data_IF_023291254974
#
_entry.id   IF_023291254974
#
_cell.length_a   1.000
_cell.length_b   1.000
_cell.length_c   1.000
_cell.angle_alpha   90.00
_cell.angle_beta   90.00
_cell.angle_gamma   90.00
#
_symmetry.space_group_name_H-M   'P 1'
#
loop_
_entity.id
_entity.type
_entity.pdbx_description
1 polymer ?
#
# COMPACT_ATOMS: atom_id res chain seq x y z
N UNK A 1 29.07 -37.13 31.05
CA UNK A 1 28.95 -36.61 32.06
C UNK A 1 30.39 -35.41 32.25
N UNK A 2 29.95 -34.28 31.33
CA UNK A 2 31.33 -33.53 31.25
C UNK A 2 30.58 -31.72 31.66
N UNK A 3 31.09 -31.24 33.02
CA UNK A 3 30.55 -29.50 33.56
C UNK A 3 31.21 -28.77 32.64
N UNK A 4 30.42 -28.31 31.83
CA UNK A 4 31.58 -26.99 31.11
C UNK A 4 31.49 -25.23 32.28
N UNK A 5 32.37 -25.25 32.36
CA UNK A 5 32.24 -24.08 33.70
C UNK A 5 32.41 -23.01 32.82
N UNK A 6 31.23 -21.87 33.12
CA UNK A 6 31.23 -20.46 32.63
C UNK A 6 31.94 -19.52 33.60
N UNK A 7 33.02 -19.11 33.13
CA UNK A 7 33.65 -18.09 33.66
C UNK A 7 32.88 -16.44 33.20
N UNK A 8 32.81 -15.64 34.07
CA UNK A 8 31.97 -14.18 34.04
C UNK A 8 33.07 -13.74 33.84
N UNK A 9 32.70 -12.29 32.41
CA UNK A 9 33.94 -11.69 32.21
C UNK A 9 33.27 -10.43 32.59
N UNK A 10 33.84 -9.39 33.49
CA UNK A 10 33.32 -7.89 33.81
C UNK A 10 34.18 -7.06 32.63
N UNK A 11 33.57 -6.70 32.22
CA UNK A 11 33.81 -5.41 31.50
C UNK A 11 33.80 -4.18 31.99
N UNK A 12 34.67 -3.01 31.77
CA UNK A 12 34.79 -2.08 32.94
C UNK A 12 34.61 -0.75 32.03
N UNK A 13 33.03 0.09 32.07
CA UNK A 13 32.95 0.84 31.10
C UNK A 13 33.63 2.53 31.69
N UNK A 14 34.54 3.21 30.89
CA UNK A 14 34.65 4.00 31.45
C UNK A 14 33.94 5.20 30.41
N UNK A 15 33.44 6.18 31.32
CA UNK A 15 32.80 7.26 30.64
C UNK A 15 33.94 8.16 30.68
N UNK A 16 33.81 8.68 29.01
CA UNK A 16 34.55 10.32 29.16
C UNK A 16 33.92 11.50 28.62
N UNK A 17 33.02 12.10 29.55
CA UNK A 17 32.39 13.25 29.28
C UNK A 17 33.59 14.67 28.38
N UNK A 18 33.32 14.88 27.48
CA UNK A 18 33.91 15.69 26.65
C UNK A 18 33.02 17.24 27.21
N UNK A 19 33.23 18.56 27.85
CA UNK A 19 32.16 19.28 27.33
C UNK A 19 32.64 20.15 26.35
N UNK A 20 32.24 20.92 25.84
CA UNK A 20 32.40 22.23 24.41
C UNK A 20 31.60 23.22 24.98
N UNK A 21 32.40 24.03 25.51
CA UNK A 21 31.93 25.67 25.30
C UNK A 21 31.38 26.37 24.75
N UNK A 22 30.48 27.09 24.55
CA UNK A 22 29.77 28.35 23.66
C UNK A 22 30.41 29.45 23.49
N UNK A 23 31.27 29.91 22.81
CA UNK A 23 32.18 31.08 23.11
C UNK A 23 30.96 32.20 21.86
N UNK A 24 30.19 32.97 22.31
CA UNK A 24 29.46 33.99 21.70
C UNK A 24 30.20 35.19 21.69
N UNK A 25 30.58 35.63 20.23
CA UNK A 25 30.91 37.13 20.33
C UNK A 25 30.44 38.04 18.93
N UNK A 26 29.79 38.73 19.08
CA UNK A 26 29.43 38.94 18.18
C UNK A 26 30.21 40.77 17.73
N UNK A 27 30.30 41.30 16.54
CA UNK A 27 30.18 42.49 16.20
C UNK A 27 29.54 42.77 15.00
N UNK A 28 29.20 44.07 15.09
CA UNK A 28 28.47 44.50 13.55
C UNK A 28 29.35 44.93 12.71
N UNK A 29 29.29 45.40 11.11
CA UNK A 29 29.07 46.55 10.55
C UNK A 29 30.05 46.60 9.13
N UNK A 30 28.67 47.03 8.27
CA UNK A 30 28.56 48.07 7.09
C UNK A 30 29.76 47.75 6.00
N UNK A 31 29.06 47.21 4.40
CA UNK A 31 28.97 48.08 3.64
C UNK A 31 30.24 47.91 2.42
N UNK A 32 29.35 47.71 1.19
CA UNK A 32 30.14 47.94 -0.56
C UNK A 32 29.99 47.16 -1.31
N UNK A 33 28.39 47.00 -2.45
CA UNK A 33 28.30 47.03 -3.86
C UNK A 33 29.60 46.71 -4.11
N UNK A 34 29.56 45.24 -5.47
CA UNK A 34 29.88 45.66 -6.04
C UNK A 34 29.17 44.35 -7.30
N UNK A 35 27.81 45.03 -8.65
CA UNK A 35 27.19 44.16 -9.34
C UNK A 35 28.23 43.16 -10.08
N UNK A 36 27.68 42.20 -10.02
CA UNK A 36 28.36 41.12 -10.97
C UNK A 36 26.67 39.77 -11.41
N UNK A 37 26.64 40.50 -12.61
CA UNK A 37 25.50 39.36 -13.08
C UNK A 37 25.86 38.22 -13.36
N UNK A 38 25.28 37.18 -12.99
CA UNK A 38 25.24 35.53 -13.14
C UNK A 38 24.00 35.01 -12.35
N UNK A 39 23.53 34.87 -13.60
CA UNK A 39 22.51 34.09 -13.61
C UNK A 39 22.90 32.74 -13.41
N UNK A 40 22.61 32.18 -12.40
CA UNK A 40 22.53 30.79 -11.93
C UNK A 40 21.19 30.71 -11.08
N UNK A 41 20.55 30.18 -12.18
CA UNK A 41 18.96 29.26 -11.48
C UNK A 41 19.11 28.45 -10.63
N UNK A 42 19.74 28.86 -8.82
CA UNK A 42 19.42 27.98 -7.83
C UNK A 42 18.18 27.58 -7.56
N UNK A 43 16.87 26.84 -8.41
CA UNK A 43 15.94 26.17 -7.74
C UNK A 43 16.44 25.69 -6.60
N UNK A 44 16.34 26.47 -5.20
CA UNK A 44 16.35 26.23 -4.02
C UNK A 44 15.48 24.40 -3.39
N UNK A 45 16.02 23.75 -3.14
CA UNK A 45 15.06 22.91 -2.52
C UNK A 45 14.01 23.10 -1.96
N UNK A 46 13.33 22.98 -2.41
CA UNK A 46 11.43 23.47 -1.96
C UNK A 46 11.96 22.07 -1.02
N UNK A 47 11.48 22.52 0.58
CA UNK A 47 10.80 21.53 1.37
C UNK A 47 10.21 20.36 1.13
N UNK A 48 10.49 19.68 -0.15
CA UNK A 48 9.01 19.08 -0.13
C UNK A 48 9.46 17.53 0.40
N UNK A 49 9.23 16.24 0.94
CA UNK A 49 9.41 15.05 1.64
C UNK A 49 9.54 13.95 0.14
N UNK A 50 8.96 14.33 -0.95
CA UNK A 50 8.96 13.75 -2.04
C UNK A 50 10.28 14.04 -3.10
N UNK A 51 10.63 12.98 -3.81
CA UNK A 51 11.38 13.03 -5.35
C UNK A 51 10.47 13.12 -5.93
N UNK A 52 10.87 13.95 -6.90
CA UNK A 52 10.31 14.33 -8.41
C UNK A 52 10.54 13.73 -9.30
N UNK A 53 9.93 12.86 -10.43
CA UNK A 53 10.24 12.64 -11.79
C UNK A 53 11.58 12.56 -12.28
N UNK A 54 12.06 13.94 -12.07
CA UNK A 54 13.97 13.78 -12.68
C UNK A 54 14.09 13.37 -11.52
N UNK A 55 14.39 13.76 -10.63
CA UNK A 55 14.92 13.06 -9.69
C UNK A 55 14.93 11.25 -9.13
N UNK A 56 14.01 10.35 -9.43
CA UNK A 56 14.03 9.32 -9.39
C UNK A 56 14.68 8.82 -11.03
N UNK A 57 14.88 9.51 -11.49
CA UNK A 57 15.59 8.77 -13.14
C UNK A 57 17.16 9.33 -13.10
N UNK A 58 17.78 10.70 -12.54
CA UNK A 58 18.71 10.84 -11.96
C UNK A 58 19.56 9.74 -11.05
N UNK A 59 18.65 9.20 -9.81
CA UNK A 59 18.86 8.42 -9.12
C UNK A 59 19.01 6.87 -9.58
N UNK A 60 18.17 6.67 -10.63
CA UNK A 60 18.15 5.30 -10.97
C UNK A 60 17.44 4.37 -10.49
N UNK A 61 16.77 4.59 -9.66
CA UNK A 61 15.53 3.99 -8.87
C UNK A 61 14.34 4.08 -8.01
N UNK A 62 13.36 3.51 -7.75
CA UNK A 62 12.39 4.29 -7.41
C UNK A 62 11.99 3.19 -6.75
N UNK A 63 11.06 3.92 -5.55
CA UNK A 63 10.37 3.32 -4.71
C UNK A 63 9.20 2.83 -4.51
N UNK A 64 8.83 1.62 -4.58
CA UNK A 64 7.05 1.42 -4.59
C UNK A 64 6.69 0.69 -3.71
N UNK A 65 5.74 1.11 -2.44
CA UNK A 65 5.45 0.29 -1.43
C UNK A 65 4.53 -0.62 -2.32
N UNK A 66 4.73 -1.77 -1.84
CA UNK A 66 3.55 -3.07 -2.56
C UNK A 66 3.34 -3.83 -1.13
N UNK A 67 2.52 -4.72 -1.09
CA UNK A 67 2.02 -5.81 -0.26
C UNK A 67 3.00 -6.66 0.10
N UNK A 68 3.06 -7.83 1.18
CA UNK A 68 4.26 -8.78 1.03
C UNK A 68 3.47 -10.01 1.39
N UNK A 69 1.63 -10.25 1.89
CA UNK A 69 1.43 -10.92 2.26
C UNK A 69 -0.31 -10.75 1.52
N UNK A 70 -0.38 -10.38 0.29
CA UNK A 70 -1.70 -10.17 0.23
C UNK A 70 -1.59 -11.15 -1.56
N UNK A 71 -2.04 -12.30 -1.18
CA UNK A 71 -1.40 -13.05 -2.55
C UNK A 71 -2.79 -13.22 -3.25
N UNK A 72 -3.08 -12.46 -4.32
CA UNK A 72 -2.58 -13.05 -5.33
C UNK A 72 -1.93 -11.03 -5.85
N UNK A 73 -2.20 -9.93 -5.58
CA UNK A 73 -2.07 -8.78 -5.50
C UNK A 73 -0.67 -8.65 -5.38
N UNK A 74 0.09 -8.66 -3.87
CA UNK A 74 1.22 -8.25 -3.31
C UNK A 74 2.07 -9.42 -2.80
N UNK A 75 2.67 -10.00 -2.86
CA UNK A 75 3.51 -11.06 -2.08
C UNK A 75 4.46 -11.32 -1.99
N UNK A 76 4.92 -12.19 -1.30
CA UNK A 76 6.74 -12.61 -1.26
C UNK A 76 6.99 -14.04 -1.41
N UNK A 77 7.36 -14.95 -2.62
CA UNK A 77 7.34 -16.28 -2.79
C UNK A 77 8.41 -17.01 -2.11
N UNK A 78 8.30 -18.31 -2.25
CA UNK A 78 9.43 -18.99 -1.98
C UNK A 78 10.79 -18.85 -1.54
N UNK A 79 10.78 -17.99 -2.80
CA UNK A 79 12.29 -17.63 -3.42
C UNK A 79 12.85 -15.80 -2.43
N UNK A 80 11.92 -15.95 -2.15
CA UNK A 80 12.27 -14.33 -1.38
C UNK A 80 11.90 -12.90 -2.16
N UNK A 81 11.15 -13.31 -3.65
CA UNK A 81 11.05 -12.63 -4.58
C UNK A 81 9.65 -12.03 -4.41
N UNK A 82 9.51 -10.88 -4.79
CA UNK A 82 7.93 -9.78 -4.70
C UNK A 82 6.81 -10.42 -5.95
N UNK A 83 5.82 -11.33 -5.91
CA UNK A 83 5.10 -11.58 -6.92
C UNK A 83 3.23 -10.66 -6.48
N UNK A 84 2.61 -11.08 -8.19
CA UNK A 84 1.34 -10.37 -7.87
C UNK A 84 1.08 -9.13 -8.67
N UNK A 85 -0.17 -8.76 -8.80
CA UNK A 85 -0.53 -8.18 -9.75
C UNK A 85 -0.19 -6.60 -9.49
N UNK A 86 0.18 -6.02 -8.34
CA UNK A 86 0.40 -4.56 -7.95
C UNK A 86 1.92 -4.61 -8.20
N UNK A 87 2.60 -5.88 -8.25
CA UNK A 87 4.39 -5.82 -8.68
C UNK A 87 4.28 -6.03 -10.21
N UNK A 88 3.50 -6.52 -10.25
CA UNK A 88 3.60 -6.78 -12.47
C UNK A 88 3.61 -5.18 -12.98
N UNK A 89 2.50 -4.62 -12.52
CA UNK A 89 2.69 -3.62 -12.80
C UNK A 89 3.97 -2.41 -12.26
N UNK A 90 4.25 -2.28 -10.82
CA UNK A 90 5.25 -1.61 -10.52
C UNK A 90 6.79 -2.31 -11.44
N UNK A 91 6.95 -3.36 -11.48
CA UNK A 91 8.33 -3.64 -12.79
C UNK A 91 7.97 -2.80 -14.09
N UNK A 92 6.58 -2.89 -14.53
CA UNK A 92 6.83 -2.05 -16.08
C UNK A 92 6.99 -0.85 -15.49
N UNK A 93 6.73 0.10 -14.65
CA UNK A 93 7.13 0.71 -14.40
C UNK A 93 8.80 1.41 -14.27
N UNK A 94 9.00 0.69 -13.52
CA UNK A 94 10.47 0.46 -13.72
C UNK A 94 11.05 0.42 -15.19
N UNK A 95 10.71 -0.09 -15.97
CA UNK A 95 11.11 -0.33 -17.01
C UNK A 95 10.60 0.48 -17.62
N UNK A 96 9.51 1.29 -18.22
CA UNK A 96 9.56 2.64 -18.75
C UNK A 96 10.16 3.85 -18.23
N UNK A 97 9.98 4.00 -17.00
CA UNK A 97 11.27 4.78 -16.33
C UNK A 97 12.62 4.27 -16.84
N UNK A 98 13.32 3.48 -17.03
CA UNK A 98 14.41 3.04 -17.18
C UNK A 98 15.12 3.02 -15.71
N UNK A 99 14.71 2.73 -14.63
CA UNK A 99 14.77 2.37 -13.49
C UNK A 99 14.59 1.10 -12.75
N UNK A 100 15.64 1.01 -11.68
CA UNK A 100 15.46 0.06 -11.00
C UNK A 100 14.47 0.34 -9.84
N UNK A 101 13.11 -0.77 -9.64
CA UNK A 101 12.70 -0.82 -8.89
C UNK A 101 13.11 -1.31 -7.60
N UNK A 102 12.77 -0.55 -6.58
CA UNK A 102 13.13 -1.01 -4.65
C UNK A 102 11.66 -1.52 -4.21
N UNK A 103 11.25 -2.68 -4.11
CA UNK A 103 10.35 -3.12 -3.30
C UNK A 103 9.81 -2.62 -1.74
N UNK A 104 9.10 -1.80 -1.16
CA UNK A 104 8.69 -1.34 -0.06
C UNK A 104 7.83 -2.66 0.96
N UNK A 105 7.85 -3.19 1.55
CA UNK A 105 6.87 -4.44 1.84
C UNK A 105 5.86 -2.82 2.78
N UNK A 106 4.56 -3.04 2.66
CA UNK A 106 3.53 -2.38 3.04
C UNK A 106 2.13 -2.32 3.80
N UNK A 107 1.68 -2.30 4.91
CA UNK A 107 0.77 -2.21 5.27
C UNK A 107 -0.73 -1.37 5.43
N UNK A 108 -1.77 -2.23 5.07
CA UNK A 108 -3.00 -1.03 4.80
C UNK A 108 -3.14 0.65 6.03
N UNK A 109 -2.41 0.13 7.20
CA UNK A 109 -2.60 1.40 7.45
C UNK A 109 -1.15 2.23 7.32
N UNK A 110 -0.49 1.51 6.52
CA UNK A 110 0.89 2.76 6.18
C UNK A 110 1.08 3.28 5.06
N UNK A 111 -0.05 3.21 4.07
CA UNK A 111 0.14 3.66 2.97
C UNK A 111 0.34 4.89 2.56
N UNK A 112 -0.13 6.10 3.67
CA UNK A 112 -0.51 7.22 3.40
C UNK A 112 0.59 7.64 4.33
N UNK A 113 1.21 7.37 5.78
CA UNK A 113 2.18 7.63 6.27
C UNK A 113 3.67 7.90 5.11
N UNK A 114 3.87 6.58 4.42
CA UNK A 114 5.08 6.10 3.66
C UNK A 114 5.05 7.45 2.45
N UNK A 115 3.66 7.77 1.61
CA UNK A 115 3.70 8.54 0.77
C UNK A 115 4.85 10.16 1.75
N UNK A 116 3.98 10.74 2.60
CA UNK A 116 3.64 11.64 3.57
C UNK A 116 5.31 12.05 3.65
N UNK A 117 6.35 10.74 4.41
CA UNK A 117 7.49 10.34 4.58
C UNK A 117 8.71 10.60 3.53
N UNK A 118 8.48 10.45 2.54
CA UNK A 118 9.28 10.33 1.44
C UNK A 118 9.87 8.33 1.53
N UNK A 119 9.54 7.32 2.20
CA UNK A 119 9.61 6.50 2.33
C UNK A 119 8.97 5.27 0.83
N UNK A 120 7.86 5.82 0.25
CA UNK A 120 8.10 5.29 -1.18
C UNK A 120 7.81 6.56 -1.82
N UNK A 121 7.80 6.54 -3.16
CA UNK A 121 7.39 7.03 -4.43
C UNK A 121 6.38 7.42 -5.13
N UNK A 122 6.26 5.37 -5.16
CA UNK A 122 4.24 5.60 -5.36
C UNK A 122 3.62 4.51 -4.28
N UNK A 123 2.94 4.47 -4.08
CA UNK A 123 1.74 3.16 -3.70
C UNK A 123 1.50 2.27 -4.52
N UNK A 124 1.31 1.18 -4.57
CA UNK A 124 0.88 -0.54 -5.64
C UNK A 124 0.54 -1.20 -4.33
N UNK A 125 -0.23 -0.78 -3.72
CA UNK A 125 -0.52 -2.03 -2.41
C UNK A 125 -2.08 -1.97 -2.35
N UNK A 126 -2.84 -2.37 -3.35
CA UNK A 126 -4.21 -2.65 -3.78
C UNK A 126 -5.03 -1.22 -3.31
N UNK A 127 -4.94 0.17 -3.40
CA UNK A 127 -4.88 1.00 -2.85
C UNK A 127 -6.60 1.85 -3.16
N UNK A 128 -7.51 1.48 -2.98
CA UNK A 128 -8.50 1.82 -2.50
C UNK A 128 -8.69 3.78 -3.11
N UNK A 129 -9.20 4.03 -3.95
CA UNK A 129 -9.55 5.99 -4.02
C UNK A 129 -10.77 5.98 -3.01
N UNK A 130 -10.42 7.01 -2.02
CA UNK A 130 -11.95 7.57 -1.28
C UNK A 130 -11.39 8.81 -1.07
N UNK A 131 -12.33 9.99 -0.66
CA UNK A 131 -12.24 10.93 -0.66
C UNK A 131 -11.44 11.55 0.18
N UNK A 132 -11.45 10.65 1.46
CA UNK A 132 -10.75 10.88 2.95
C UNK A 132 -9.12 10.91 2.81
N UNK A 133 -8.83 10.27 1.80
CA UNK A 133 -7.29 9.30 1.21
C UNK A 133 -6.95 10.45 -0.35
N UNK A 134 -7.70 10.75 -0.49
CA UNK A 134 -7.70 11.98 -1.69
C UNK A 134 -7.09 13.33 -1.18
N UNK A 135 -7.56 13.47 0.09
CA UNK A 135 -7.02 15.15 0.83
C UNK A 135 -5.60 14.57 1.10
N UNK A 136 -5.00 13.51 1.49
CA UNK A 136 -4.10 13.25 1.80
C UNK A 136 -2.99 12.63 0.95
N UNK A 137 -3.17 12.53 -0.18
CA UNK A 137 -2.51 11.71 -1.33
C UNK A 137 -2.72 12.30 -2.38
N UNK A 138 -1.97 11.91 -3.62
CA UNK A 138 -2.90 12.28 -5.22
C UNK A 138 -2.70 11.11 -6.03
N UNK A 139 -3.88 10.25 -6.02
CA UNK A 139 -4.24 9.20 -6.94
C UNK A 139 -4.00 9.68 -8.25
N UNK A 140 -2.98 8.36 -9.10
CA UNK A 140 -3.47 8.56 -10.57
C UNK A 140 -4.75 7.77 -10.80
N UNK A 141 -4.66 7.23 -12.77
CA UNK A 141 -6.31 6.71 -13.35
C UNK A 141 -5.91 5.62 -12.85
N UNK A 142 -7.24 5.00 -12.65
CA UNK A 142 -7.14 3.97 -12.00
C UNK A 142 -7.12 2.22 -12.78
N UNK A 143 -6.90 1.53 -12.51
CA UNK A 143 -6.35 -0.17 -13.08
C UNK A 143 -6.99 -0.85 -12.71
N UNK A 144 -7.87 -0.92 -11.57
CA UNK A 144 -8.80 -2.01 -11.03
C UNK A 144 -10.15 -1.71 -10.51
N UNK A 145 -11.14 -2.33 -10.81
CA UNK A 145 -12.10 -2.14 -9.44
C UNK A 145 -12.44 -3.37 -8.66
N UNK A 146 -12.74 -2.43 -7.46
CA UNK A 146 -13.31 -3.37 -6.41
C UNK A 146 -14.57 -2.81 -5.53
N UNK A 147 -15.17 -4.08 -4.72
CA UNK A 147 -16.11 -3.71 -4.04
C UNK A 147 -15.58 -4.11 -2.28
N UNK A 148 -16.43 -3.76 -1.68
CA UNK A 148 -16.10 -4.82 -0.12
C UNK A 148 -17.00 -5.88 -0.26
N UNK A 149 -16.41 -7.30 0.82
CA UNK A 149 -17.02 -8.01 0.65
C UNK A 149 -17.12 -8.64 2.07
N UNK A 150 -17.74 -9.61 2.58
CA UNK A 150 -17.35 -10.80 3.97
C UNK A 150 -17.39 -12.28 3.67
N UNK A 151 -16.84 -12.52 4.15
CA UNK A 151 -16.04 -14.24 3.97
C UNK A 151 -16.42 -14.62 5.54
N UNK A 152 -17.07 -15.91 5.28
CA UNK A 152 -17.66 -16.73 6.69
C UNK A 152 -17.77 -18.56 6.50
N UNK A 153 -16.74 -19.26 7.58
CA UNK A 153 -16.98 -20.42 7.15
C UNK A 153 -18.07 -20.90 7.18
N UNK A 154 -18.26 -21.69 6.18
CA UNK A 154 -19.51 -22.60 5.89
C UNK A 154 -20.86 -23.10 6.87
N UNK A 155 -19.86 -23.62 7.91
CA UNK A 155 -20.63 -23.88 9.66
C UNK A 155 -21.77 -22.59 9.82
N UNK A 156 -21.43 -21.37 9.28
CA UNK A 156 -22.39 -20.04 9.58
C UNK A 156 -22.18 -19.07 8.36
N UNK A 157 -22.67 -19.00 7.66
CA UNK A 157 -22.57 -18.10 6.65
C UNK A 157 -23.13 -16.68 7.41
N UNK A 158 -22.71 -15.68 7.06
CA UNK A 158 -23.01 -14.62 7.14
C UNK A 158 -23.77 -13.75 5.85
N UNK A 159 -24.81 -14.04 5.47
CA UNK A 159 -25.37 -13.22 4.21
C UNK A 159 -25.86 -11.58 4.27
N UNK A 160 -25.98 -11.39 5.47
CA UNK A 160 -26.18 -10.22 6.14
C UNK A 160 -25.56 -9.55 7.59
N UNK A 161 -25.17 -8.17 8.13
CA UNK A 161 -24.88 -7.50 8.67
C UNK A 161 -25.99 -7.36 9.59
N UNK A 162 -27.33 -7.21 9.36
CA UNK A 162 -28.59 -6.77 9.78
C UNK A 162 -28.70 -8.20 11.21
N UNK A 163 -29.31 -7.37 12.22
CA UNK A 163 -29.57 -7.66 13.46
C UNK A 163 -28.31 -8.80 13.58
N UNK A 164 -27.18 -7.92 14.18
CA UNK A 164 -25.79 -8.69 14.41
C UNK A 164 -25.62 -9.05 15.67
N UNK A 165 -25.55 -10.12 15.94
CA UNK A 165 -25.20 -10.57 17.82
C UNK A 165 -23.90 -9.90 17.91
N UNK A 166 -24.47 -9.08 19.07
CA UNK A 166 -23.10 -8.67 19.64
C UNK A 166 -22.24 -9.60 20.72
N UNK A 167 -21.63 -10.72 20.43
CA UNK A 167 -21.14 -11.35 21.01
C UNK A 167 -19.89 -11.73 20.28
N UNK A 168 -20.46 -11.47 18.50
CA UNK A 168 -19.42 -12.15 17.47
C UNK A 168 -18.86 -11.13 16.49
N UNK A 169 -17.38 -11.55 16.57
CA UNK A 169 -16.61 -10.29 16.05
C UNK A 169 -16.46 -10.39 14.84
N UNK A 170 -16.41 -8.93 13.81
CA UNK A 170 -16.03 -9.36 12.68
C UNK A 170 -14.37 -8.68 12.33
N UNK A 171 -13.21 -9.73 12.10
CA UNK A 171 -12.37 -9.95 11.79
C UNK A 171 -12.16 -8.55 10.61
N UNK A 172 -11.19 -7.86 10.57
CA UNK A 172 -11.04 -6.33 9.50
C UNK A 172 -9.57 -6.23 9.77
N UNK A 173 -8.63 -5.78 8.63
CA UNK A 173 -7.39 -4.89 8.88
C UNK A 173 -7.42 -3.36 8.89
N UNK A 174 -6.61 -3.11 9.87
CA UNK A 174 -6.14 -1.54 10.05
C UNK A 174 -6.07 -0.97 8.66
N UNK A 175 -6.54 0.38 8.72
CA UNK A 175 -6.79 1.22 7.40
C UNK A 175 -6.92 0.54 5.90
N UNK A 176 -8.00 -0.51 6.42
CA UNK A 176 -8.85 -0.61 4.85
C UNK A 176 -10.16 0.00 4.89
N UNK A 177 -10.48 0.09 3.76
CA UNK A 177 -11.82 0.54 3.67
C UNK A 177 -13.13 0.04 4.25
N UNK A 178 -13.03 -1.27 4.19
CA UNK A 178 -13.59 -2.63 5.09
C UNK A 178 -13.71 -2.15 6.70
N UNK A 179 -12.50 -1.76 7.55
CA UNK A 179 -12.68 -0.89 8.42
C UNK A 179 -13.30 0.26 8.45
N UNK A 180 -13.03 1.05 7.95
CA UNK A 180 -14.01 2.32 7.93
C UNK A 180 -15.60 2.34 7.73
N UNK A 181 -15.81 1.48 6.63
CA UNK A 181 -17.33 1.32 6.08
C UNK A 181 -17.83 0.53 7.53
N UNK A 182 -17.14 -0.23 8.38
CA UNK A 182 -17.64 -1.08 9.56
C UNK A 182 -18.19 0.04 10.49
N UNK A 183 -17.37 1.26 10.60
CA UNK A 183 -16.93 1.63 11.56
C UNK A 183 -18.05 2.58 11.56
N UNK A 184 -18.16 3.06 10.57
CA UNK A 184 -19.46 3.79 10.40
C UNK A 184 -20.70 3.99 9.68
N UNK A 185 -21.19 2.37 9.27
CA UNK A 185 -22.27 2.26 8.68
C UNK A 185 -22.71 1.08 9.88
N UNK A 186 -21.83 0.60 10.55
CA UNK A 186 -22.63 -0.78 11.80
C UNK A 186 -21.75 -0.60 12.71
N UNK A 187 -22.00 0.33 13.63
CA UNK A 187 -20.92 0.90 14.71
C UNK A 187 -20.81 -0.12 16.07
N UNK A 188 -22.28 -0.95 16.04
CA UNK A 188 -22.74 -1.81 16.91
C UNK A 188 -21.81 -3.48 16.72
N UNK A 189 -21.07 -3.66 15.58
CA UNK A 189 -20.71 -4.77 15.67
C UNK A 189 -19.35 -4.45 16.03
N UNK A 190 -18.96 -5.50 16.87
CA UNK A 190 -17.48 -5.73 17.27
C UNK A 190 -16.40 -5.70 16.69
N UNK A 191 -15.58 -5.43 16.16
CA UNK A 191 -14.53 -5.54 15.02
C UNK A 191 -13.37 -5.74 16.10
N UNK A 192 -12.57 -7.01 15.32
CA UNK A 192 -11.18 -7.42 15.65
C UNK A 192 -10.08 -7.12 14.52
N UNK A 193 -9.65 -6.48 14.93
CA UNK A 193 -8.26 -5.60 14.10
C UNK A 193 -7.01 -6.04 14.04
N UNK A 194 -6.51 -6.53 12.35
CA UNK A 194 -5.27 -6.83 12.87
C UNK A 194 -4.48 -6.07 11.44
N UNK A 195 -3.22 -6.11 11.61
CA UNK A 195 -2.46 -5.65 10.48
C UNK A 195 -2.16 -5.90 9.62
N UNK A 196 -1.92 -7.34 9.26
CA UNK A 196 -1.74 -7.70 8.00
C UNK A 196 -2.70 -8.54 7.53
N UNK A 197 -2.48 -9.55 6.70
CA UNK A 197 -3.82 -10.37 5.90
C UNK A 197 -3.46 -11.29 6.25
N UNK A 198 -1.84 -11.76 6.74
CA UNK A 198 -2.10 -13.21 7.11
C UNK A 198 -1.95 -13.59 8.59
N UNK A 199 -2.22 -12.38 9.29
CA UNK A 199 -2.55 -12.61 10.34
C UNK A 199 -3.87 -12.55 10.75
N UNK A 200 -4.87 -12.14 9.62
CA UNK A 200 -6.17 -11.81 9.47
C UNK A 200 -7.01 -13.02 9.28
N UNK A 201 -5.89 -14.01 7.90
CA UNK A 201 -6.55 -15.29 7.82
C UNK A 201 -6.73 -16.34 8.41
N UNK A 202 -5.25 -16.61 9.60
CA UNK A 202 -5.20 -17.58 10.70
C UNK A 202 -6.17 -16.86 11.43
N UNK A 203 -6.26 -15.67 11.92
CA UNK A 203 -7.55 -15.33 13.02
C UNK A 203 -8.90 -16.06 12.85
N UNK A 204 -8.96 -15.65 11.07
CA UNK A 204 -10.56 -16.72 11.07
C UNK A 204 -10.33 -18.23 10.92
N UNK A 205 -9.20 -18.77 10.46
CA UNK A 205 -9.29 -20.34 10.04
C UNK A 205 -9.39 -20.71 11.51
N UNK A 206 -8.82 -19.93 13.01
CA UNK A 206 -8.78 -20.55 14.50
C UNK A 206 -9.79 -20.09 14.85
N UNK A 207 -10.97 -19.38 14.62
CA UNK A 207 -12.23 -18.82 15.07
C UNK A 207 -11.80 -17.64 15.63
N UNK A 208 -11.21 -16.99 15.53
CA UNK A 208 -11.34 -15.82 16.54
C UNK A 208 -12.12 -14.83 16.09
N UNK A 209 -12.86 -15.15 15.07
CA UNK A 209 -13.68 -13.96 14.69
C UNK A 209 -15.18 -14.84 13.82
N UNK A 210 -16.52 -14.70 13.62
CA UNK A 210 -17.34 -15.16 12.88
C UNK A 210 -17.06 -14.91 11.66
N UNK A 211 -16.22 -13.89 10.74
CA UNK A 211 -16.56 -13.72 9.55
C UNK A 211 -15.25 -12.49 9.28
N UNK A 212 -14.78 -12.51 8.54
CA UNK A 212 -13.83 -11.42 8.12
C UNK A 212 -14.11 -10.76 6.73
N UNK A 213 -13.92 -9.29 7.26
CA UNK A 213 -14.71 -8.18 6.04
C UNK A 213 -13.30 -7.27 5.30
N UNK A 214 -13.05 -7.53 4.00
CA UNK A 214 -12.33 -6.89 3.15
C UNK A 214 -12.58 -6.82 1.93
N UNK A 215 -12.03 -6.16 0.92
CA UNK A 215 -12.04 -6.22 -0.41
C UNK A 215 -12.74 -7.49 -1.17
N UNK A 216 -13.76 -7.52 -2.11
CA UNK A 216 -14.28 -8.51 -2.32
C UNK A 216 -13.29 -9.50 -3.01
N UNK A 217 -12.48 -8.70 -3.66
CA UNK A 217 -11.11 -9.73 -4.20
C UNK A 217 -10.84 -10.46 -3.49
N UNK A 218 -10.40 -9.96 -2.25
CA UNK A 218 -9.66 -10.46 -1.39
C UNK A 218 -10.37 -11.59 -0.52
N UNK A 219 -11.50 -11.66 0.05
CA UNK A 219 -12.37 -12.47 0.31
C UNK A 219 -12.77 -13.81 -0.75
N UNK A 220 -12.58 -13.05 -1.81
CA UNK A 220 -13.24 -14.40 -3.14
C UNK A 220 -11.91 -14.82 -3.40
N UNK A 221 -10.83 -14.50 -3.04
CA UNK A 221 -9.55 -15.50 -3.44
C UNK A 221 -9.79 -16.19 -2.39
N UNK A 222 -9.19 -15.86 -0.80
CA UNK A 222 -9.40 -16.64 0.22
C UNK A 222 -10.22 -17.83 -0.24
N UNK A 223 -11.79 -17.53 0.01
CA UNK A 223 -12.57 -18.20 -0.26
C UNK A 223 -12.66 -20.06 -0.95
N UNK A 224 -12.06 -19.61 -2.30
CA UNK A 224 -11.83 -19.79 -3.49
C UNK A 224 -10.37 -21.04 -3.11
N UNK A 225 -9.17 -20.12 -2.40
CA UNK A 225 -8.25 -21.19 -1.86
C UNK A 225 -7.99 -22.18 -0.54
N UNK A 226 -9.40 -21.77 -0.23
CA UNK A 226 -9.43 -22.68 1.58
C UNK A 226 -11.01 -23.46 1.42
N UNK A 227 -11.06 -24.52 1.03
CA UNK A 227 -12.29 -25.51 1.51
C UNK A 227 -12.65 -24.89 2.64
N UNK A 228 -13.91 -24.77 2.49
CA UNK A 228 -14.47 -24.72 3.90
C UNK A 228 -15.11 -23.22 4.71
N UNK A 229 -15.05 -21.82 3.21
CA UNK A 229 -15.62 -21.01 3.66
C UNK A 229 -16.51 -20.57 2.39
N UNK A 230 -17.16 -19.19 2.49
CA UNK A 230 -18.09 -18.97 1.66
C UNK A 230 -18.10 -17.39 1.92
N UNK A 231 -18.20 -16.82 0.81
CA UNK A 231 -18.52 -15.05 0.57
C UNK A 231 -19.92 -15.32 0.68
N UNK A 232 -20.74 -14.87 1.91
CA UNK A 232 -21.67 -14.60 1.99
C UNK A 232 -22.51 -12.93 1.70
N UNK A 233 -21.57 -12.35 1.61
CA UNK A 233 -22.14 -10.98 1.18
C UNK A 233 -20.92 -10.85 -0.04
N UNK A 234 -21.22 -10.49 -0.93
CA UNK A 234 -19.76 -10.87 -2.35
C UNK A 234 -19.33 -9.13 -2.82
N UNK A 235 -20.51 -8.20 -2.19
CA UNK A 235 -20.70 -6.77 -2.45
C UNK A 235 -21.20 -6.04 -1.44
N UNK A 236 -20.38 -5.24 -0.75
CA UNK A 236 -21.08 -4.82 0.49
C UNK A 236 -20.74 -3.00 -0.02
N UNK A 237 -21.44 -2.20 0.30
CA UNK A 237 -21.36 -1.05 0.02
C UNK A 237 -21.50 -0.39 -1.38
N UNK A 238 -20.33 0.78 -1.93
CA UNK A 238 -20.67 0.97 -3.37
C UNK A 238 -19.69 0.32 -3.94
N UNK A 239 -19.26 0.07 -5.14
CA UNK A 239 -18.19 -0.45 -6.10
C UNK A 239 -17.40 0.91 -6.07
N UNK A 240 -15.85 0.54 -6.30
CA UNK A 240 -14.62 1.34 -5.61
C UNK A 240 -13.82 1.40 -6.67
N UNK A 241 -12.62 1.64 -6.98
CA UNK A 241 -11.36 1.66 -7.84
C UNK A 241 -10.24 1.62 -7.11
N UNK A 242 -9.21 0.88 -7.71
CA UNK A 242 -7.89 1.11 -7.10
C UNK A 242 -7.10 1.69 -8.00
N UNK A 243 -6.28 2.66 -7.06
CA UNK A 243 -5.69 3.31 -8.38
C UNK A 243 -4.09 3.57 -7.55
N UNK A 244 -3.04 3.69 -8.40
CA UNK A 244 -1.95 4.33 -8.03
C UNK A 244 -1.73 5.48 -6.95
N UNK A 245 -0.83 5.46 -6.11
CA UNK A 245 -1.19 7.13 -5.29
C UNK A 245 0.10 7.16 -5.02
N UNK A 246 0.57 8.97 -5.20
CA UNK A 246 1.88 9.56 -4.92
C UNK A 246 1.83 10.71 -4.10
N UNK A 247 2.69 11.08 -3.38
CA UNK A 247 2.89 12.03 -2.77
C UNK A 247 2.20 13.50 -2.78
N UNK A 248 1.14 13.95 -2.13
CA UNK A 248 0.53 14.99 -2.23
C UNK A 248 1.20 16.08 -2.63
N UNK A 249 1.01 16.60 -4.09
CA UNK A 249 1.51 17.65 -4.68
C UNK A 249 2.64 17.34 -5.16
N UNK A 250 3.06 16.09 -5.60
CA UNK A 250 3.91 15.39 -6.96
C UNK A 250 3.19 15.20 -7.67
N UNK A 251 3.18 16.36 -9.15
CA UNK A 251 2.62 16.30 -10.14
C UNK A 251 3.32 16.02 -11.04
N UNK A 252 4.58 16.03 -11.19
CA UNK A 252 5.90 15.46 -12.71
C UNK A 252 5.61 13.89 -12.25
N UNK A 253 5.34 13.42 -11.08
CA UNK A 253 4.81 11.17 -11.48
C UNK A 253 3.91 11.25 -11.33
N UNK A 254 2.64 11.99 -10.95
CA UNK A 254 1.45 12.20 -11.10
C UNK A 254 0.83 11.98 -12.97
N UNK A 255 1.44 13.13 -13.23
CA UNK A 255 1.20 12.89 -15.11
C UNK A 255 2.36 11.84 -15.56
N UNK A 256 3.05 11.85 -14.90
CA UNK A 256 3.59 10.40 -15.75
C UNK A 256 2.96 9.09 -15.68
N UNK A 257 2.72 8.62 -14.84
CA UNK A 257 1.89 7.82 -14.56
C UNK A 257 0.67 7.49 -14.98
N UNK A 258 0.22 8.57 -15.07
CA UNK A 258 -1.44 9.22 -15.56
C UNK A 258 -1.25 8.52 -17.28
N UNK A 259 -0.38 9.45 -18.10
CA UNK A 259 0.27 9.13 -19.18
C UNK A 259 0.59 7.34 -19.72
N UNK A 260 1.07 7.06 -18.57
CA UNK A 260 1.52 5.73 -18.74
C UNK A 260 0.46 4.88 -18.66
N UNK A 261 -0.45 4.77 -17.64
CA UNK A 261 -1.63 3.61 -18.03
C UNK A 261 -2.71 4.38 -19.10
N UNK A 262 -2.52 5.07 -19.53
CA UNK A 262 -3.40 5.98 -20.82
C UNK A 262 -2.58 5.05 -22.04
N UNK A 263 -1.15 5.01 -21.81
CA UNK A 263 -0.34 4.12 -22.93
C UNK A 263 -0.51 2.55 -23.14
N UNK A 264 -0.24 2.33 -21.97
CA UNK A 264 -0.67 0.80 -21.20
C UNK A 264 -2.08 0.27 -21.94
N UNK A 265 -2.72 0.77 -21.94
CA UNK A 265 -3.71 0.50 -22.71
C UNK A 265 -4.23 0.13 -24.06
N UNK A 266 -3.28 0.37 -25.01
CA UNK A 266 -3.37 0.07 -26.63
C UNK A 266 -2.63 -0.92 -26.38
N UNK A 267 -2.04 -1.78 -25.35
CA UNK A 267 -1.25 -3.28 -25.19
C UNK A 267 -1.97 -3.36 -24.47
N UNK A 268 -3.29 -3.54 -23.72
CA UNK A 268 -4.21 -4.48 -22.98
C UNK A 268 -3.32 -4.42 -21.89
N UNK A 269 -2.44 -4.20 -21.16
CA UNK A 269 -1.69 -4.28 -20.41
C UNK A 269 -2.46 -5.00 -18.92
N UNK A 270 -2.94 -4.11 -18.43
CA UNK A 270 -4.02 -5.02 -17.26
C UNK A 270 -4.99 -6.08 -17.61
N UNK A 271 -4.71 -6.43 -18.76
CA UNK A 271 -5.87 -8.00 -19.10
C UNK A 271 -4.82 -8.83 -19.47
N UNK A 272 -3.78 -8.23 -19.64
CA UNK A 272 -2.37 -9.48 -19.81
C UNK A 272 -1.89 -9.52 -17.92
N UNK A 273 -1.47 -8.51 -17.54
CA UNK A 273 -1.09 -8.84 -16.01
C UNK A 273 -2.59 -9.30 -15.21
N UNK A 274 -3.87 -9.55 -15.69
CA UNK A 274 -4.61 -10.50 -14.77
C UNK A 274 -4.53 -11.57 -15.28
N UNK A 275 -4.28 -11.93 -16.98
CA UNK A 275 -4.09 -13.66 -16.77
C UNK A 275 -2.29 -13.84 -16.58
N UNK A 276 -1.36 -12.96 -16.15
CA UNK A 276 -0.06 -13.44 -15.29
C UNK A 276 -0.14 -13.93 -14.19
N UNK A 277 -1.23 -13.31 -13.31
CA UNK A 277 -1.47 -13.04 -12.05
C UNK A 277 -2.30 -14.14 -11.56
N UNK A 278 -3.66 -12.97 -12.15
CA UNK A 278 -4.81 -13.68 -11.17
C UNK A 278 -5.45 -14.89 -11.49
N UNK A 279 -5.59 -15.03 -13.05
CA UNK A 279 -6.10 -15.93 -13.54
C UNK A 279 -6.31 -17.45 -13.14
N UNK A 280 -5.12 -17.48 -12.45
CA UNK A 280 -5.12 -19.15 -11.81
C UNK A 280 -6.04 -18.89 -10.41
N UNK A 281 -6.13 -17.77 -9.99
CA UNK A 281 -7.02 -18.18 -8.49
C UNK A 281 -8.49 -17.54 -8.72
N UNK A 282 -8.80 -16.74 -9.82
CA UNK A 282 -10.27 -16.29 -10.36
C UNK A 282 -10.73 -16.76 -11.56
N UNK A 283 -9.94 -17.68 -12.27
CA UNK A 283 -10.35 -17.79 -13.60
C UNK A 283 -10.76 -16.96 -14.78
N UNK A 284 -11.53 -16.85 -15.65
CA UNK A 284 -11.42 -15.56 -17.02
C UNK A 284 -12.66 -14.71 -16.36
N UNK A 285 -13.59 -15.16 -15.64
CA UNK A 285 -15.24 -14.88 -14.99
C UNK A 285 -14.95 -13.16 -14.37
N UNK A 286 -14.05 -13.25 -13.77
CA UNK A 286 -14.29 -11.96 -13.19
C UNK A 286 -12.90 -11.16 -13.70
N UNK A 287 -12.22 -10.92 -14.88
CA UNK A 287 -11.06 -10.27 -15.49
C UNK A 287 -12.18 -8.76 -15.97
N UNK A 288 -13.42 -9.24 -17.28
CA UNK A 288 -13.60 -7.91 -17.23
C UNK A 288 -14.66 -6.81 -16.41
N UNK A 289 -14.65 -7.24 -15.15
CA UNK A 289 -15.34 -6.93 -14.07
C UNK A 289 -14.37 -5.95 -13.41
N UNK A 290 -13.47 -7.20 -12.96
CA UNK A 290 -11.94 -6.52 -12.25
C UNK A 290 -11.40 -5.26 -13.26
N UNK A 291 -10.94 -5.59 -14.20
CA UNK A 291 -9.86 -5.11 -14.84
C UNK A 291 -10.64 -3.33 -15.67
N UNK A 292 -9.51 -2.32 -15.32
CA UNK A 292 -9.88 -1.34 -16.05
C UNK A 292 -8.34 -0.68 -16.95
N UNK A 293 -8.80 -0.49 -17.86
CA UNK A 293 -7.87 -0.57 -18.82
C UNK A 293 -7.72 1.07 -18.98
N UNK A 294 -6.34 1.78 -19.43
CA UNK A 294 -6.49 3.48 -19.62
C UNK A 294 -6.66 4.12 -18.48
N UNK A 295 -7.57 3.93 -17.27
CA UNK A 295 -8.07 4.03 -16.41
C UNK A 295 -9.63 5.05 -16.67
N UNK A 296 -10.37 3.90 -17.81
CA UNK A 296 -11.74 4.40 -18.04
C UNK A 296 -12.59 3.27 -16.95
N UNK A 297 -13.58 3.80 -16.20
CA UNK A 297 -14.47 3.53 -15.95
C UNK A 297 -16.01 3.45 -16.33
N UNK A 298 -17.07 2.56 -15.87
CA UNK A 298 -18.26 2.51 -16.19
C UNK A 298 -18.74 3.81 -15.79
N UNK A 299 -18.52 4.98 -14.77
CA UNK A 299 -18.73 5.60 -14.35
C UNK A 299 -18.64 7.29 -14.28
N UNK A 300 -17.90 7.27 -15.96
CA UNK A 300 -17.60 8.09 -16.59
C UNK A 300 -17.84 8.08 -18.34
#
# INVERSE_FOLDING_TARGET
MRKLNWKKIIATVTVLATAFAFTACGNSDSNKSSSGSGSGDNTGKSGEVYRTLDEIKEDGTINIGVFSDKNPFGYVDENGEYQGYDVYFANRIGEDLGVKVNFVSTEAASRVEFLQTGKVDIILANFTVTAERAEQVDFALPYMNVALGVVSPNSRVIESLDNWNSEDQIIVISGTTAETYLIENYPDIPLQKYDSYATAKNALENGNGVAWANDNTEVIAFALQNEGYTVGIPELGSKDTIAPAVSKGNTTLLDWINDEIKALADEQFFHADYDATLVDTYGDTYKEELVVEGGVTDAN
#
